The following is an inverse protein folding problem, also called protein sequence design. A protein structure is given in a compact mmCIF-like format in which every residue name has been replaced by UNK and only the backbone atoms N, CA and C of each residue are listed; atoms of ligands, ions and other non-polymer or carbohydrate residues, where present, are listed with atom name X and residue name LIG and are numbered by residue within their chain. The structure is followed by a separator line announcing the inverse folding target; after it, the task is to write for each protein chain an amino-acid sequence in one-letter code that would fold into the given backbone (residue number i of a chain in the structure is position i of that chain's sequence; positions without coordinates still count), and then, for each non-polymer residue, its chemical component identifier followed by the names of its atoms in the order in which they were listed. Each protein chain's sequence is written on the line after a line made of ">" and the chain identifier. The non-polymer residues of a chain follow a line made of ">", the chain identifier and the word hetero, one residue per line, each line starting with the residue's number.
data_IF_836671934815
#
_entry.id   IF_836671934815
#
_cell.length_a   1.000
_cell.length_b   1.000
_cell.length_c   1.000
_cell.angle_alpha   90.00
_cell.angle_beta   90.00
_cell.angle_gamma   90.00
#
_symmetry.space_group_name_H-M   'P 1'
#
loop_
_entity.id
_entity.type
_entity.pdbx_description
1 polymer ?
#
# COMPACT_ATOMS: atom_id res chain seq x y z
N UNK A 1 8.25 -10.92 -20.07
CA UNK A 1 6.57 -10.41 -20.47
C UNK A 1 6.34 -9.68 -18.70
N UNK A 2 6.94 -10.21 -17.52
CA UNK A 2 6.81 -8.93 -16.60
C UNK A 2 6.61 -7.47 -16.88
N UNK A 3 7.52 -7.22 -17.33
CA UNK A 3 7.80 -5.89 -17.45
C UNK A 3 6.71 -4.81 -18.09
N UNK A 4 5.56 -5.26 -19.64
CA UNK A 4 4.60 -5.12 -19.69
C UNK A 4 3.33 -4.88 -18.82
N UNK A 5 3.58 -5.96 -17.37
CA UNK A 5 2.36 -5.78 -16.47
C UNK A 5 2.56 -4.95 -15.50
N UNK A 6 3.65 -4.87 -15.40
CA UNK A 6 3.98 -3.76 -14.27
C UNK A 6 3.95 -2.50 -14.67
N UNK A 7 4.02 -2.47 -16.45
CA UNK A 7 3.35 -1.17 -17.09
C UNK A 7 1.97 -0.56 -16.84
N UNK A 8 1.44 -1.89 -17.26
CA UNK A 8 -0.01 -1.20 -17.26
C UNK A 8 -0.73 -1.34 -15.87
N UNK A 9 -0.29 -2.06 -14.85
CA UNK A 9 -0.78 -1.54 -13.61
C UNK A 9 -0.33 -0.64 -13.07
N UNK A 10 0.73 0.17 -13.27
CA UNK A 10 1.44 1.39 -12.98
C UNK A 10 -0.01 2.82 -13.56
N UNK A 11 -0.03 2.33 -14.84
CA UNK A 11 -1.02 2.86 -15.32
C UNK A 11 -2.46 2.64 -14.96
N UNK A 12 -2.89 1.77 -15.08
CA UNK A 12 -4.10 1.26 -14.23
C UNK A 12 -4.34 2.37 -12.64
N UNK A 13 -3.51 2.06 -12.14
CA UNK A 13 -3.26 2.94 -10.70
C UNK A 13 -3.44 4.50 -11.25
N UNK A 14 -2.72 5.14 -11.77
CA UNK A 14 -2.65 6.44 -12.41
C UNK A 14 -4.11 6.93 -12.59
N UNK A 15 -4.37 5.74 -13.59
CA UNK A 15 -6.21 6.15 -14.05
C UNK A 15 -6.79 6.28 -12.86
N UNK A 16 -6.91 4.81 -12.06
CA UNK A 16 -7.85 4.73 -11.32
C UNK A 16 -7.99 5.87 -10.02
N UNK A 17 -6.70 6.46 -9.75
CA UNK A 17 -6.50 7.61 -8.82
C UNK A 17 -6.79 8.97 -9.30
N UNK A 18 -6.62 9.10 -10.82
CA UNK A 18 -7.54 10.27 -11.23
C UNK A 18 -8.63 10.48 -11.18
N UNK A 19 -9.39 9.31 -11.51
CA UNK A 19 -11.09 8.83 -11.68
C UNK A 19 -11.52 9.29 -10.12
N UNK A 20 -10.77 8.47 -8.91
CA UNK A 20 -11.45 8.69 -8.13
C UNK A 20 -11.32 10.28 -7.33
N UNK A 21 -10.36 10.78 -7.39
CA UNK A 21 -10.16 12.25 -7.12
C UNK A 21 -10.37 13.04 -7.97
N UNK A 22 -10.85 13.18 -9.18
CA UNK A 22 -11.26 13.84 -10.34
C UNK A 22 -10.14 15.20 -10.88
N UNK A 23 -8.91 14.46 -9.85
CA UNK A 23 -7.39 15.39 -10.31
C UNK A 23 -6.62 14.71 -10.84
N UNK A 24 -5.26 15.72 -10.74
CA UNK A 24 -4.57 15.01 -11.58
C UNK A 24 -3.81 14.61 -10.43
N UNK A 25 -3.28 13.02 -10.94
CA UNK A 25 -2.05 12.37 -9.75
C UNK A 25 -1.36 11.32 -11.13
N UNK A 26 0.29 11.97 -10.77
CA UNK A 26 1.46 10.87 -11.18
C UNK A 26 1.79 10.06 -10.31
N UNK A 27 2.00 8.74 -11.00
CA UNK A 27 2.79 7.65 -10.72
C UNK A 27 4.20 7.67 -11.25
N UNK A 28 4.98 8.34 -10.81
CA UNK A 28 6.43 8.40 -11.27
C UNK A 28 6.67 7.05 -11.56
N UNK A 29 6.99 5.85 -10.73
CA UNK A 29 6.94 4.80 -11.07
C UNK A 29 6.67 3.67 -9.87
N UNK A 30 7.15 2.34 -10.41
CA UNK A 30 6.30 1.26 -9.92
C UNK A 30 7.59 0.34 -9.68
N UNK A 31 8.16 0.28 -8.39
CA UNK A 31 9.34 -0.94 -8.33
C UNK A 31 8.73 -2.27 -7.64
N UNK A 32 9.10 -3.26 -8.07
CA UNK A 32 8.80 -4.68 -7.37
C UNK A 32 10.36 -5.04 -7.14
N UNK A 33 10.46 -5.39 -5.73
CA UNK A 33 11.69 -5.75 -5.16
C UNK A 33 11.84 -6.92 -3.59
N UNK A 34 12.81 -7.20 -3.71
CA UNK A 34 12.87 -8.18 -3.05
C UNK A 34 14.58 -7.63 -1.93
N UNK A 35 14.09 -7.46 -0.62
CA UNK A 35 15.18 -6.87 0.84
C UNK A 35 15.90 -7.91 1.02
N UNK A 36 17.10 -7.42 1.82
CA UNK A 36 17.82 -8.58 2.28
C UNK A 36 17.42 -9.38 3.75
N UNK A 37 16.48 -8.20 4.26
CA UNK A 37 15.82 -9.09 5.73
C UNK A 37 14.41 -10.13 5.22
N UNK A 38 14.76 -10.43 3.84
CA UNK A 38 13.23 -11.37 3.52
C UNK A 38 11.86 -10.85 3.19
N UNK A 39 12.03 -9.23 3.69
CA UNK A 39 10.50 -8.88 2.56
C UNK A 39 10.46 -8.46 1.69
N UNK A 40 9.40 -9.05 0.89
CA UNK A 40 9.22 -8.41 -0.59
C UNK A 40 8.19 -7.46 -0.27
N UNK A 41 7.85 -6.83 -1.81
CA UNK A 41 6.67 -6.26 -2.13
C UNK A 41 7.40 -5.20 -3.17
N UNK A 42 6.04 -4.14 -3.56
CA UNK A 42 5.82 -2.66 -4.13
C UNK A 42 6.06 -1.65 -3.58
N UNK A 43 6.75 -0.59 -4.58
CA UNK A 43 6.41 0.61 -4.11
C UNK A 43 5.81 1.10 -5.23
N UNK A 44 5.25 2.15 -4.82
CA UNK A 44 4.43 2.82 -6.26
C UNK A 44 4.65 4.52 -6.11
N UNK A 45 5.38 5.08 -6.28
CA UNK A 45 6.10 6.74 -6.17
C UNK A 45 4.87 7.44 -6.97
N UNK A 46 4.52 8.54 -5.80
CA UNK A 46 3.27 9.11 -6.25
C UNK A 46 3.58 10.47 -6.21
N UNK A 47 2.99 11.00 -6.85
CA UNK A 47 2.71 12.48 -6.79
C UNK A 47 1.55 13.37 -6.66
N UNK A 48 0.93 14.51 -5.95
CA UNK A 48 -0.43 14.92 -6.21
C UNK A 48 -1.31 14.49 -5.24
N UNK A 49 -0.50 13.52 -4.14
CA UNK A 49 -1.59 12.70 -2.95
C UNK A 49 -1.26 13.06 -1.97
N UNK A 50 -2.49 13.98 -1.03
CA UNK A 50 -2.67 13.61 0.24
C UNK A 50 -2.99 12.96 1.29
N UNK A 51 -2.37 13.08 2.30
CA UNK A 51 -3.13 12.17 3.65
C UNK A 51 -4.82 12.31 3.49
N UNK A 52 -5.19 13.15 3.14
CA UNK A 52 -6.47 13.38 3.66
C UNK A 52 -7.21 12.92 1.99
N UNK A 53 -6.51 12.77 1.48
CA UNK A 53 -7.64 11.82 -0.03
C UNK A 53 -7.74 10.19 0.46
N UNK A 54 -6.23 10.02 1.13
CA UNK A 54 -6.72 8.19 1.24
C UNK A 54 -7.48 8.20 3.13
N UNK A 55 -7.77 9.16 3.56
CA UNK A 55 -8.62 8.71 4.65
C UNK A 55 -10.17 8.74 3.93
N UNK A 56 -9.93 9.78 3.39
CA UNK A 56 -11.39 10.03 2.86
C UNK A 56 -11.88 8.53 1.59
N UNK A 57 -11.22 8.45 1.05
CA UNK A 57 -10.95 7.00 -0.11
C UNK A 57 -10.54 5.94 0.52
N UNK A 58 -10.07 5.21 1.86
CA UNK A 58 -9.60 4.34 2.56
C UNK A 58 -9.98 3.11 1.76
N UNK A 59 -11.21 2.81 1.61
CA UNK A 59 -12.00 1.62 1.52
C UNK A 59 -11.68 1.13 0.14
N UNK A 60 -12.11 2.24 -0.73
CA UNK A 60 -12.18 2.12 -2.13
C UNK A 60 -10.71 2.17 -2.56
N UNK A 61 -9.86 2.99 -2.04
CA UNK A 61 -8.52 2.44 -2.34
C UNK A 61 -8.00 1.06 -2.06
N UNK A 62 -8.27 0.65 -0.67
CA UNK A 62 -7.97 -0.47 -0.08
C UNK A 62 -8.25 -1.70 -1.21
N UNK A 63 -9.35 -1.89 -1.74
CA UNK A 63 -10.51 -2.54 -2.55
C UNK A 63 -9.47 -2.66 -4.03
N UNK A 64 -9.22 -1.73 -4.52
CA UNK A 64 -8.20 -1.64 -5.68
C UNK A 64 -6.64 -2.09 -5.84
N UNK A 65 -6.18 -1.64 -4.38
CA UNK A 65 -4.86 -2.46 -4.39
C UNK A 65 -4.59 -3.17 -4.21
N UNK A 66 -5.93 -3.93 -3.49
CA UNK A 66 -5.59 -5.76 -3.29
C UNK A 66 -6.27 -6.22 -4.58
N UNK A 67 -6.75 -5.97 -5.42
CA UNK A 67 -7.19 -6.45 -7.07
C UNK A 67 -5.80 -6.34 -8.05
N UNK A 68 -5.27 -4.99 -7.73
CA UNK A 68 -3.50 -5.07 -8.30
C UNK A 68 -2.55 -6.11 -7.72
N UNK A 69 -2.79 -5.81 -6.81
CA UNK A 69 -1.32 -7.07 -5.55
C UNK A 69 -1.89 -8.51 -6.33
N UNK A 70 -3.29 -8.70 -6.46
CA UNK A 70 -3.42 -10.23 -6.41
C UNK A 70 -2.97 -10.67 -8.05
N UNK A 71 -2.87 -9.16 -9.35
CA UNK A 71 -2.34 -9.61 -10.41
C UNK A 71 -1.19 -9.65 -10.22
N UNK A 72 -0.58 -9.51 -9.42
CA UNK A 72 1.31 -9.43 -9.34
C UNK A 72 1.75 -10.76 -8.57
N UNK A 73 0.50 -11.52 -7.63
CA UNK A 73 0.71 -12.78 -7.29
C UNK A 73 1.49 -12.19 -5.93
N UNK A 74 1.54 -11.04 -5.36
CA UNK A 74 1.97 -10.09 -4.31
C UNK A 74 1.09 -10.00 -2.77
N UNK A 75 1.08 -11.23 -2.07
CA UNK A 75 -0.50 -11.12 -1.65
C UNK A 75 -0.36 -9.81 -0.13
N UNK A 76 -0.55 -8.44 -0.31
CA UNK A 76 -0.19 -7.98 0.44
C UNK A 76 -0.36 -7.75 2.07
N UNK A 77 0.76 -8.36 3.26
CA UNK A 77 0.38 -8.37 4.26
C UNK A 77 0.47 -6.70 4.53
N UNK A 78 0.85 -6.09 4.31
CA UNK A 78 1.04 -4.85 4.70
C UNK A 78 0.87 -3.67 3.53
N UNK A 79 -0.06 -2.61 3.72
CA UNK A 79 -0.35 -1.99 3.11
C UNK A 79 -0.46 -0.26 3.54
N UNK A 80 0.50 0.36 3.22
CA UNK A 80 0.85 1.78 3.83
C UNK A 80 1.25 2.81 2.83
N UNK A 81 0.60 4.30 3.30
CA UNK A 81 1.33 5.12 2.70
C UNK A 81 2.57 5.56 3.44
N UNK A 82 3.67 6.20 2.37
CA UNK A 82 4.85 7.22 2.89
C UNK A 82 4.48 8.10 2.74
N UNK A 83 4.52 9.48 3.84
CA UNK A 83 4.51 10.22 3.98
C UNK A 83 5.84 11.02 3.82
N UNK A 84 5.68 12.78 3.02
CA UNK A 84 7.13 13.37 2.89
C UNK A 84 6.77 14.11 4.74
N UNK A 85 8.33 13.94 5.14
CA UNK A 85 8.67 14.30 6.48
C UNK A 85 7.81 15.67 6.90
N UNK A 86 6.81 16.06 7.47
CA UNK A 86 6.59 17.21 7.92
C UNK A 86 5.49 17.65 7.03
N UNK A 87 4.96 17.07 6.28
CA UNK A 87 3.76 17.25 5.68
C UNK A 87 2.80 16.22 5.58
N UNK A 88 1.30 16.80 4.72
CA UNK A 88 0.71 15.81 4.35
C UNK A 88 0.89 15.02 3.25
N UNK A 89 2.12 15.33 2.41
CA UNK A 89 1.98 15.13 0.63
C UNK A 89 2.21 13.56 0.90
N UNK A 90 1.70 12.72 0.30
CA UNK A 90 2.12 10.99 -0.03
C UNK A 90 2.84 11.06 -1.00
N UNK A 91 4.28 10.64 -0.34
CA UNK A 91 5.09 10.34 -1.01
C UNK A 91 5.50 8.81 -2.03
N UNK A 92 5.30 8.01 -1.27
CA UNK A 92 4.45 6.78 -2.33
C UNK A 92 3.52 5.97 -1.34
N UNK A 93 2.96 4.66 -2.15
CA UNK A 93 2.40 3.66 -1.33
C UNK A 93 2.35 2.81 -1.72
N UNK A 94 2.71 1.98 -0.89
CA UNK A 94 3.73 0.63 -0.53
C UNK A 94 2.96 -0.35 -0.10
N UNK A 95 3.20 -2.00 -0.82
CA UNK A 95 2.60 -3.03 -0.68
C UNK A 95 3.50 -4.03 0.08
N UNK A 96 3.85 -4.79 0.92
CA UNK A 96 4.94 -5.66 1.58
C UNK A 96 4.44 -6.95 1.77
N UNK A 97 5.26 -8.08 2.17
CA UNK A 97 5.15 -9.18 2.62
C UNK A 97 5.93 -8.40 3.57
N UNK A 98 5.67 -8.85 4.91
CA UNK A 98 6.61 -8.61 6.17
C UNK A 98 7.06 -10.07 6.34
N UNK A 99 8.34 -10.31 6.72
CA UNK A 99 9.29 -11.63 7.29
C UNK A 99 8.81 -11.43 8.52
N UNK A 100 9.40 -11.97 9.48
CA UNK A 100 8.85 -13.06 10.66
C UNK A 100 9.92 -11.44 11.42
N UNK A 101 11.53 -11.04 10.72
CA UNK A 101 11.57 -9.93 11.87
C UNK A 101 11.10 -8.54 11.73
N UNK A 102 10.83 -8.21 10.72
CA UNK A 102 10.07 -6.82 10.36
C UNK A 102 8.57 -6.81 11.00
N UNK A 103 7.91 -7.60 11.00
CA UNK A 103 6.45 -8.06 11.68
C UNK A 103 6.21 -7.42 13.18
N UNK A 104 6.91 -7.84 13.89
CA UNK A 104 7.04 -6.86 15.11
C UNK A 104 6.72 -5.42 15.26
N UNK A 105 7.41 -5.01 14.81
CA UNK A 105 7.76 -3.66 14.52
C UNK A 105 6.32 -2.92 14.18
N UNK A 106 5.03 -3.26 13.89
CA UNK A 106 4.27 -2.71 13.17
C UNK A 106 2.77 -3.68 14.06
N UNK A 107 3.12 -4.70 14.32
CA UNK A 107 2.47 -5.57 15.20
C UNK A 107 1.91 -5.02 16.23
N UNK A 108 2.71 -4.59 17.38
CA UNK A 108 2.72 -3.52 18.83
C UNK A 108 1.81 -2.24 18.46
N UNK A 109 2.02 -1.70 17.35
CA UNK A 109 1.23 -0.49 17.07
C UNK A 109 0.05 -0.18 17.44
N UNK A 110 -0.49 0.77 17.67
CA UNK A 110 -1.84 1.18 17.84
C UNK A 110 -1.82 2.36 16.92
N UNK A 111 -3.44 2.31 16.20
CA UNK A 111 -3.83 3.30 15.70
C UNK A 111 -3.16 2.94 14.04
N UNK A 112 -3.40 3.96 13.23
CA UNK A 112 -2.89 3.87 11.89
C UNK A 112 -1.82 4.56 11.87
N UNK A 113 -0.89 5.67 12.27
CA UNK A 113 0.02 6.21 12.47
C UNK A 113 1.14 5.53 13.19
N UNK A 114 1.87 4.66 13.27
CA UNK A 114 2.72 3.74 13.71
C UNK A 114 4.58 4.76 14.23
N UNK A 115 4.26 5.93 12.55
CA UNK A 115 5.50 6.54 12.48
C UNK A 115 4.76 7.63 12.23
N UNK A 116 5.39 9.13 12.14
CA UNK A 116 5.39 10.61 11.63
C UNK A 116 4.92 10.26 10.02
N UNK A 117 6.15 9.21 9.16
CA UNK A 117 6.12 8.61 7.49
C UNK A 117 5.11 7.95 7.32
N UNK A 118 4.42 7.24 8.41
CA UNK A 118 3.42 5.96 7.85
C UNK A 118 2.09 5.93 8.23
N UNK A 119 1.10 6.11 7.19
CA UNK A 119 -0.09 5.80 7.88
C UNK A 119 -0.63 4.50 7.27
N UNK A 120 -0.90 3.72 7.97
CA UNK A 120 -1.16 2.50 7.67
C UNK A 120 -2.94 2.11 7.05
N UNK A 121 -3.38 1.59 5.94
CA UNK A 121 -4.28 1.16 5.60
C UNK A 121 -4.97 0.00 5.79
N UNK A 122 -3.69 -0.93 5.45
CA UNK A 122 -3.78 -2.57 5.60
C UNK A 122 -2.43 -3.42 6.45
N UNK A 123 -3.48 -4.12 7.41
CA UNK A 123 -1.97 -4.64 8.31
C UNK A 123 -2.60 -5.89 8.48
N UNK A 124 -2.18 -7.04 8.23
CA UNK A 124 -2.80 -8.45 8.41
C UNK A 124 -1.85 -8.84 9.83
N UNK A 125 -2.66 -9.01 10.75
CA UNK A 125 -2.45 -9.33 12.13
C UNK A 125 -2.35 -11.11 12.01
N UNK A 126 -1.47 -11.71 12.20
CA UNK A 126 -0.94 -13.19 13.11
C UNK A 126 -1.51 -13.29 13.87
N UNK A 127 -2.85 -14.17 14.11
CA UNK A 127 -3.56 -14.53 15.29
C UNK A 127 -4.94 -14.30 14.96
N UNK A 128 -5.57 -13.40 13.76
CA UNK A 128 -7.12 -12.94 13.57
C UNK A 128 -7.63 -13.95 12.83
N UNK A 129 -7.18 -15.11 12.39
CA UNK A 129 -7.93 -16.16 11.32
C UNK A 129 -8.55 -16.77 11.91
N UNK A 130 -9.32 -16.75 13.62
CA UNK A 130 -10.13 -17.65 14.14
C UNK A 130 -11.20 -16.88 14.39
N UNK A 131 -11.54 -15.96 14.25
CA UNK A 131 -13.12 -15.17 14.63
C UNK A 131 -14.42 -14.61 13.91
N UNK A 132 -14.55 -15.75 12.74
CA UNK A 132 -14.87 -15.56 11.24
C UNK A 132 -15.98 -16.82 11.03
N UNK A 133 -16.16 -17.33 11.53
CA UNK A 133 -17.26 -18.74 10.94
C UNK A 133 -17.19 -19.88 12.31
N UNK A 134 -18.37 -19.59 13.11
CA UNK A 134 -19.11 -20.46 13.82
C UNK A 134 -20.86 -20.59 12.98
N UNK A 135 -20.90 -21.31 12.16
CA UNK A 135 -22.41 -21.77 11.87
C UNK A 135 -23.37 -21.17 12.88
#
# INVERSE_FOLDING_TARGET
>A
MITKEILQIRSDIENNLRKMLARAVMVSELDVFALPCGCSGITVNVRGLELDDIEVFEEQMLSFFKEVASRLEIPPSFIFARLIPGSSVVAAINWRVLCDRCYPEFATASGKMPRPDIYIMYFERRGQKGKGKKR
#
